data_IF_959695982979
#
_entry.id   IF_959695982979
#
_cell.length_a   1.000
_cell.length_b   1.000
_cell.length_c   1.000
_cell.angle_alpha   90.00
_cell.angle_beta   90.00
_cell.angle_gamma   90.00
#
_symmetry.space_group_name_H-M   'P 1'
#
loop_
_entity.id
_entity.type
_entity.pdbx_description
1 polymer ?
#
# COMPACT_ATOMS: atom_id res chain seq x y z
N UNK A 1 -16.38 -40.02 22.85
CA UNK A 1 -17.54 -38.70 22.21
C UNK A 1 -17.51 -39.06 21.01
N UNK A 2 -18.74 -39.53 20.00
CA UNK A 2 -18.53 -39.92 18.62
C UNK A 2 -19.19 -38.59 17.90
N UNK A 3 -18.69 -37.56 16.88
CA UNK A 3 -18.73 -36.97 15.99
C UNK A 3 -19.72 -37.23 15.03
N UNK A 4 -20.82 -37.27 14.83
CA UNK A 4 -21.58 -37.84 13.47
C UNK A 4 -21.48 -36.70 12.20
N UNK A 5 -20.84 -37.17 10.88
CA UNK A 5 -20.81 -36.52 10.31
C UNK A 5 -21.92 -36.32 9.38
N UNK A 6 -22.41 -35.43 8.99
CA UNK A 6 -23.72 -34.43 8.01
C UNK A 6 -23.42 -34.87 6.85
N UNK A 7 -24.61 -35.23 6.17
CA UNK A 7 -24.45 -35.88 5.17
C UNK A 7 -24.70 -34.90 4.04
N UNK A 8 -24.04 -34.84 3.00
CA UNK A 8 -24.04 -34.14 2.14
C UNK A 8 -25.19 -34.19 0.94
N UNK A 9 -25.93 -33.63 0.94
CA UNK A 9 -27.18 -33.48 -0.09
C UNK A 9 -26.71 -32.92 -2.02
N UNK A 10 -27.00 -34.86 -2.32
CA UNK A 10 -27.05 -34.09 -3.68
C UNK A 10 -27.23 -33.28 -4.70
N UNK A 11 -26.90 -32.25 -5.07
CA UNK A 11 -27.67 -31.23 -6.00
C UNK A 11 -27.48 -32.28 -7.71
N UNK A 12 -28.89 -31.92 -7.91
CA UNK A 12 -29.04 -32.76 -8.74
C UNK A 12 -28.70 -31.81 -10.32
N UNK A 13 -28.00 -32.72 -11.09
CA UNK A 13 -27.50 -31.28 -12.72
C UNK A 13 -28.78 -31.83 -13.34
N UNK A 14 -29.53 -30.20 -13.74
CA UNK A 14 -30.83 -30.36 -15.06
C UNK A 14 -30.18 -31.05 -16.20
N UNK A 15 -30.48 -32.12 -16.88
CA UNK A 15 -30.01 -32.63 -18.17
C UNK A 15 -30.00 -30.84 -19.75
N UNK A 16 -28.95 -30.47 -20.30
CA UNK A 16 -29.29 -30.00 -21.03
C UNK A 16 -29.46 -30.79 -22.37
N UNK A 17 -30.60 -29.85 -23.14
CA UNK A 17 -31.08 -30.43 -24.13
C UNK A 17 -30.37 -30.10 -24.95
N UNK A 18 -29.99 -30.73 -25.97
CA UNK A 18 -29.37 -30.83 -27.17
C UNK A 18 -29.74 -29.66 -28.23
N UNK A 19 -30.10 -28.15 -28.05
CA UNK A 19 -30.49 -27.50 -29.38
C UNK A 19 -29.66 -28.17 -30.69
N UNK A 20 -30.33 -29.08 -31.45
CA UNK A 20 -30.29 -29.42 -33.06
C UNK A 20 -29.19 -28.05 -33.96
N UNK A 21 -28.19 -27.98 -34.49
CA UNK A 21 -27.49 -26.76 -35.40
C UNK A 21 -28.24 -27.09 -36.55
N UNK A 22 -29.10 -25.85 -36.55
CA UNK A 22 -29.60 -25.47 -37.85
C UNK A 22 -28.42 -25.16 -38.85
N UNK A 23 -28.71 -25.59 -39.58
CA UNK A 23 -27.47 -25.49 -41.09
C UNK A 23 -28.00 -24.04 -41.36
N UNK A 24 -27.40 -22.90 -41.12
CA UNK A 24 -27.30 -21.43 -41.77
C UNK A 24 -26.25 -21.52 -42.60
N UNK A 25 -26.45 -21.57 -44.04
CA UNK A 25 -25.26 -21.29 -44.70
C UNK A 25 -24.41 -19.62 -44.22
N UNK A 26 -23.48 -19.92 -43.93
CA UNK A 26 -22.45 -18.38 -43.50
C UNK A 26 -22.74 -18.09 -45.84
N UNK A 27 -23.63 -17.22 -45.75
CA UNK A 27 -23.77 -16.26 -46.93
C UNK A 27 -22.36 -15.18 -47.02
N UNK A 28 -21.30 -15.01 -47.18
CA UNK A 28 -20.52 -14.15 -47.80
C UNK A 28 -20.80 -13.64 -48.52
N UNK A 29 -20.88 -11.78 -48.26
CA UNK A 29 -21.56 -11.27 -49.65
C UNK A 29 -20.35 -10.54 -49.78
N UNK A 30 -20.73 -10.88 -51.88
CA UNK A 30 -19.47 -10.83 -52.40
C UNK A 30 -18.80 -9.25 -52.21
N UNK A 31 -17.12 -9.50 -52.36
CA UNK A 31 -16.22 -8.07 -52.48
C UNK A 31 -16.19 -7.33 -53.68
N UNK A 32 -17.42 -6.20 -54.02
CA UNK A 32 -17.45 -5.57 -55.01
C UNK A 32 -17.78 -4.16 -54.50
N UNK A 33 -17.38 -3.21 -54.41
CA UNK A 33 -16.67 -1.78 -54.02
C UNK A 33 -17.16 -1.43 -52.84
N UNK A 34 -16.09 -1.35 -51.99
CA UNK A 34 -16.29 0.15 -50.74
C UNK A 34 -14.50 0.35 -50.82
N UNK A 35 -14.19 1.06 -51.79
CA UNK A 35 -12.90 1.80 -52.14
C UNK A 35 -13.51 3.06 -51.21
N UNK A 36 -13.85 3.60 -50.09
CA UNK A 36 -14.00 4.51 -49.49
C UNK A 36 -12.45 4.23 -47.96
N UNK A 37 -10.94 4.22 -48.31
CA UNK A 37 -10.58 4.17 -47.38
C UNK A 37 -11.01 5.63 -45.63
N UNK A 38 -12.06 4.28 -45.00
CA UNK A 38 -12.44 5.44 -44.18
C UNK A 38 -10.66 5.72 -43.07
N UNK A 39 -10.32 7.02 -42.86
CA UNK A 39 -9.40 6.88 -42.37
C UNK A 39 -9.60 6.43 -41.02
N UNK A 40 -8.28 5.68 -40.41
CA UNK A 40 -8.47 4.75 -39.41
C UNK A 40 -7.96 6.32 -38.47
N UNK A 41 -8.28 6.56 -37.68
CA UNK A 41 -7.99 7.36 -36.64
C UNK A 41 -7.31 6.64 -35.66
N UNK A 42 -6.30 6.92 -35.86
CA UNK A 42 -5.09 6.36 -35.02
C UNK A 42 -5.15 6.63 -33.37
N UNK A 43 -5.14 5.62 -32.64
CA UNK A 43 -5.89 5.69 -30.86
C UNK A 43 -4.91 6.15 -30.82
N UNK A 44 -5.43 7.81 -30.07
CA UNK A 44 -4.30 8.09 -28.96
C UNK A 44 -4.25 7.56 -28.49
N UNK A 45 -2.67 6.74 -28.04
CA UNK A 45 -2.49 5.65 -26.79
C UNK A 45 -2.48 6.56 -25.60
N UNK A 46 -1.54 7.52 -25.63
CA UNK A 46 -0.86 8.60 -24.82
C UNK A 46 -1.64 9.04 -23.39
N UNK A 47 -2.56 9.81 -23.66
CA UNK A 47 -3.11 10.84 -22.76
C UNK A 47 -3.71 9.83 -21.88
N UNK A 48 -4.28 8.69 -21.95
CA UNK A 48 -5.32 7.61 -21.05
C UNK A 48 -4.38 7.20 -20.22
N UNK A 49 -3.39 7.11 -20.24
CA UNK A 49 -1.83 5.50 -19.76
C UNK A 49 -1.81 7.09 -18.26
N UNK A 50 -1.04 7.85 -18.82
CA UNK A 50 -0.75 9.03 -17.74
C UNK A 50 -2.16 9.48 -16.78
N UNK A 51 -3.58 9.90 -17.48
CA UNK A 51 -4.59 9.69 -16.39
C UNK A 51 -4.42 8.41 -15.64
N UNK A 52 -4.53 7.17 -16.16
CA UNK A 52 -5.08 6.13 -15.27
C UNK A 52 -3.66 5.52 -14.69
N UNK A 53 -2.37 5.92 -14.38
CA UNK A 53 -1.20 5.91 -13.86
C UNK A 53 -1.32 7.29 -12.99
N UNK A 54 -1.92 8.65 -12.84
CA UNK A 54 -2.30 9.28 -12.08
C UNK A 54 -3.32 8.71 -11.35
N UNK A 55 -4.26 8.10 -11.23
CA UNK A 55 -5.67 7.42 -11.00
C UNK A 55 -4.98 6.19 -10.25
N UNK A 56 -3.62 6.06 -10.48
CA UNK A 56 -3.36 4.79 -9.87
C UNK A 56 -2.08 5.45 -8.82
N UNK A 57 -1.95 7.05 -8.67
CA UNK A 57 -1.43 7.57 -7.74
C UNK A 57 -1.23 6.59 -6.32
N UNK A 58 -0.16 5.98 -6.36
CA UNK A 58 -0.17 4.91 -4.91
C UNK A 58 -0.74 5.86 -3.69
N UNK A 59 -1.57 5.87 -3.47
CA UNK A 59 -2.02 6.35 -2.25
C UNK A 59 -1.49 4.78 -1.63
N UNK A 60 -0.91 5.46 -0.58
CA UNK A 60 0.41 3.95 0.21
C UNK A 60 -1.00 3.73 1.08
N UNK A 61 -0.78 2.58 0.79
CA UNK A 61 -2.17 1.26 1.46
C UNK A 61 -1.90 1.83 3.10
N UNK A 62 -3.50 2.69 3.48
CA UNK A 62 -3.45 2.90 5.14
C UNK A 62 -2.37 1.68 5.86
N UNK A 63 -2.52 0.76 5.55
CA UNK A 63 -2.10 -0.51 6.58
C UNK A 63 -0.78 -0.46 6.27
N UNK A 64 -0.05 -0.33 5.36
CA UNK A 64 1.45 -0.19 5.30
C UNK A 64 1.81 1.53 5.69
N UNK A 65 1.21 2.62 5.44
CA UNK A 65 1.54 3.58 6.19
C UNK A 65 1.47 3.75 7.86
N UNK A 66 0.42 2.90 8.62
CA UNK A 66 0.75 2.79 9.77
C UNK A 66 1.78 2.12 10.43
N UNK A 67 1.60 0.83 9.67
CA UNK A 67 2.75 0.05 9.99
C UNK A 67 4.30 0.64 9.62
N UNK A 68 4.16 1.95 9.11
CA UNK A 68 5.85 2.37 8.84
C UNK A 68 5.64 3.41 9.68
N UNK A 69 4.81 3.91 10.15
CA UNK A 69 4.39 4.76 11.40
C UNK A 69 4.73 4.02 12.77
N UNK A 70 4.40 3.16 13.00
CA UNK A 70 4.39 2.45 14.25
C UNK A 70 6.20 1.78 14.25
N UNK A 71 7.11 1.27 13.33
CA UNK A 71 8.25 1.23 12.98
C UNK A 71 9.01 2.60 12.82
N UNK A 72 8.71 3.18 12.50
CA UNK A 72 9.38 4.66 13.16
C UNK A 72 9.26 5.17 14.44
N UNK A 73 7.97 5.13 15.05
CA UNK A 73 8.21 5.40 16.51
C UNK A 73 8.92 4.27 17.87
N UNK A 74 8.53 2.99 17.05
CA UNK A 74 9.50 2.09 17.45
C UNK A 74 11.31 2.48 17.29
N UNK A 75 11.83 2.85 15.98
CA UNK A 75 12.92 3.13 16.27
C UNK A 75 13.72 4.58 16.63
N UNK A 76 12.43 5.19 17.24
CA UNK A 76 13.04 5.97 18.02
C UNK A 76 13.38 6.09 19.40
N UNK A 77 12.18 5.31 19.61
CA UNK A 77 12.28 4.55 21.29
C UNK A 77 13.46 3.67 21.18
N UNK A 78 14.00 3.04 20.76
CA UNK A 78 15.39 2.52 20.89
C UNK A 78 16.20 3.46 21.10
N UNK A 79 16.85 4.34 19.89
CA UNK A 79 17.89 5.12 19.65
C UNK A 79 17.84 5.75 21.15
N UNK A 80 16.47 6.41 21.89
CA UNK A 80 16.33 6.92 23.55
C UNK A 80 16.39 6.17 24.39
N UNK A 81 16.46 4.75 24.36
CA UNK A 81 16.92 3.62 25.51
C UNK A 81 18.27 3.60 24.56
N UNK A 82 18.80 3.32 23.71
CA UNK A 82 20.50 3.83 24.01
C UNK A 82 20.87 4.89 24.38
N UNK A 83 19.92 5.73 23.75
CA UNK A 83 21.07 7.16 24.80
C UNK A 83 20.66 6.92 26.16
N UNK A 84 19.88 6.64 26.77
CA UNK A 84 19.97 6.34 28.31
C UNK A 84 20.87 5.78 29.13
N UNK A 85 21.06 4.47 28.32
CA UNK A 85 22.21 3.54 28.75
C UNK A 85 23.87 4.08 28.65
N UNK A 86 23.61 4.74 27.36
CA UNK A 86 24.84 5.61 27.41
C UNK A 86 25.48 6.31 28.48
N UNK A 87 24.16 7.40 28.55
CA UNK A 87 24.46 8.05 29.67
C UNK A 87 24.75 7.47 31.02
N UNK A 88 24.12 6.44 31.50
CA UNK A 88 24.34 5.73 32.70
C UNK A 88 25.50 5.11 32.44
N UNK A 89 26.12 4.25 31.66
CA UNK A 89 27.49 4.15 31.53
C UNK A 89 29.05 5.10 31.44
N UNK A 90 28.50 6.29 31.39
CA UNK A 90 29.08 7.21 30.68
C UNK A 90 29.75 7.42 29.47
N UNK A 91 29.28 6.58 28.56
CA UNK A 91 29.79 6.67 27.18
C UNK A 91 28.64 7.43 26.54
N UNK A 92 28.81 8.50 26.64
CA UNK A 92 27.76 9.50 25.57
C UNK A 92 28.67 9.36 24.48
N UNK A 93 27.77 9.05 23.55
CA UNK A 93 28.41 9.01 21.69
C UNK A 93 28.03 9.96 20.93
N UNK A 94 29.05 10.49 19.88
CA UNK A 94 27.90 11.52 19.09
C UNK A 94 27.57 11.14 18.07
N UNK A 95 27.53 9.43 17.86
CA UNK A 95 26.93 8.88 16.76
C UNK A 95 25.21 8.38 17.20
N UNK A 96 25.01 8.19 18.58
CA UNK A 96 23.28 8.03 19.62
C UNK A 96 22.88 9.69 18.94
N UNK A 97 23.42 10.66 19.45
CA UNK A 97 22.93 12.09 19.46
C UNK A 97 22.35 12.20 17.36
N UNK A 98 23.32 11.44 16.61
CA UNK A 98 23.24 12.03 15.12
C UNK A 98 22.08 11.12 14.65
N UNK A 99 21.62 9.53 15.82
CA UNK A 99 20.44 8.56 15.52
C UNK A 99 19.36 9.50 16.09
N UNK A 100 19.20 9.96 17.16
CA UNK A 100 18.33 10.68 18.01
C UNK A 100 17.83 11.88 16.58
N UNK A 101 18.90 12.87 16.18
CA UNK A 101 18.34 13.82 15.05
C UNK A 101 17.55 13.30 14.00
N UNK A 102 18.14 11.74 13.30
CA UNK A 102 17.46 11.40 11.98
C UNK A 102 15.70 10.77 12.39
N UNK A 103 16.24 10.34 13.88
CA UNK A 103 14.70 9.66 14.55
C UNK A 103 13.37 10.96 14.10
N UNK A 104 14.02 11.86 14.59
CA UNK A 104 13.14 13.40 15.16
C UNK A 104 12.40 13.45 13.56
N UNK A 105 13.52 13.90 12.74
CA UNK A 105 12.89 14.35 11.31
C UNK A 105 12.36 13.04 10.27
N UNK A 106 11.96 11.42 10.90
CA UNK A 106 11.33 10.26 10.55
C UNK A 106 10.09 10.56 11.25
N UNK A 107 10.01 11.15 12.52
CA UNK A 107 8.47 10.51 13.27
C UNK A 107 7.78 12.60 12.40
N UNK A 108 8.39 13.10 12.01
CA UNK A 108 7.00 14.21 11.63
C UNK A 108 5.86 13.96 10.54
N UNK A 109 6.32 12.67 9.58
CA UNK A 109 5.06 12.12 8.95
C UNK A 109 4.17 11.88 9.42
N UNK A 110 2.66 12.01 8.86
CA UNK A 110 1.64 11.27 9.75
C UNK A 110 1.29 10.17 8.96
N UNK A 111 0.56 9.56 10.46
CA UNK A 111 0.55 7.87 10.20
C UNK A 111 -1.25 7.54 9.00
N UNK A 112 -1.84 9.07 9.34
CA UNK A 112 -3.10 8.78 9.15
C UNK A 112 -4.35 8.17 10.06
N UNK A 113 -3.67 7.69 11.08
CA UNK A 113 -4.48 7.60 12.15
C UNK A 113 -4.30 8.32 13.28
N UNK A 114 -4.97 9.48 14.19
CA UNK A 114 -5.20 10.35 15.40
C UNK A 114 -4.41 9.87 16.08
N UNK A 115 -5.38 8.73 16.56
CA UNK A 115 -4.57 7.88 18.03
C UNK A 115 -2.83 8.27 17.76
N UNK A 116 -2.49 7.41 17.09
CA UNK A 116 -1.09 6.77 16.86
C UNK A 116 -0.41 8.06 16.50
N UNK A 117 -1.14 9.14 15.57
CA UNK A 117 -0.58 10.40 15.29
C UNK A 117 -0.10 11.28 17.12
N UNK A 118 -0.90 11.16 17.49
CA UNK A 118 -0.65 11.86 19.14
C UNK A 118 0.45 10.60 19.66
N UNK A 119 0.59 9.39 20.00
CA UNK A 119 1.52 8.86 20.83
C UNK A 119 3.01 9.13 19.57
N UNK A 120 2.88 9.33 18.56
CA UNK A 120 4.08 9.89 17.95
C UNK A 120 4.78 11.34 17.89
N UNK A 121 3.94 12.32 18.17
CA UNK A 121 3.93 14.14 18.96
C UNK A 121 4.93 13.20 20.05
N UNK A 122 3.79 12.82 21.03
CA UNK A 122 4.84 12.82 22.37
C UNK A 122 6.18 12.21 22.12
N UNK A 123 6.50 10.78 21.35
CA UNK A 123 8.00 10.51 21.50
C UNK A 123 8.50 11.65 20.49
N UNK A 124 8.25 12.01 19.57
CA UNK A 124 8.68 13.42 19.35
C UNK A 124 9.44 14.78 20.01
N UNK A 125 8.36 14.95 20.65
CA UNK A 125 8.77 15.73 21.62
C UNK A 125 9.60 15.13 23.09
N UNK A 126 9.54 13.78 23.40
CA UNK A 126 10.60 13.87 24.34
C UNK A 126 12.17 13.41 23.24
N UNK A 127 12.35 12.80 21.90
CA UNK A 127 13.51 13.58 21.42
C UNK A 127 13.87 14.59 21.05
N UNK A 128 12.80 15.90 20.85
CA UNK A 128 13.87 16.73 21.28
C UNK A 128 14.05 17.54 22.58
N UNK A 129 13.27 16.79 23.50
CA UNK A 129 14.25 17.76 24.90
C UNK A 129 15.09 17.02 25.20
N UNK A 130 15.23 14.95 24.52
CA UNK A 130 17.22 14.98 25.34
C UNK A 130 17.86 15.07 23.63
N UNK A 131 17.34 15.96 22.76
CA UNK A 131 18.72 17.07 21.69
C UNK A 131 19.16 18.42 22.48
N UNK A 132 17.94 18.94 22.66
CA UNK A 132 17.99 20.03 23.78
C UNK A 132 19.56 20.09 24.38
N UNK A 133 18.65 18.89 25.25
CA UNK A 133 20.21 18.23 26.69
C UNK A 133 20.96 18.21 25.99
N UNK A 134 21.42 17.79 25.14
CA UNK A 134 22.55 17.65 24.28
C UNK A 134 23.14 18.32 23.51
N UNK A 135 22.59 19.99 23.95
CA UNK A 135 22.76 21.12 22.87
C UNK A 135 23.18 21.09 21.68
N UNK A 136 22.33 20.32 21.07
CA UNK A 136 22.38 19.99 19.91
C UNK A 136 21.10 20.47 18.55
N UNK A 137 20.86 22.14 19.19
CA UNK A 137 19.85 22.76 17.94
C UNK A 137 20.54 23.59 17.22
#
# INVERSE_FOLDING_TARGET
MRISGTSGTPIGVPAATARRAGSGGFAVPDAASASEARAVVAPKPAANLDALLALQGIEEDPVERRRRSVQRGKGALDVLDDLKIGLLSGNFDASTVSRLRAAAANLKSTSGDPGLDAVLSEIELRVEVELAKAGQF
#
